data_IF_432171588944
#
_entry.id   IF_432171588944
#
_cell.length_a   1.000
_cell.length_b   1.000
_cell.length_c   1.000
_cell.angle_alpha   90.00
_cell.angle_beta   90.00
_cell.angle_gamma   90.00
#
_symmetry.space_group_name_H-M   'P 1'
#
loop_
_entity.id
_entity.type
_entity.pdbx_description
1 polymer ?
#
# COMPACT_ATOMS: atom_id res chain seq x y z
N UNK A 1 0.88 -4.93 14.61
CA UNK A 1 0.68 -5.01 13.07
C UNK A 1 0.54 -6.23 12.45
N UNK A 2 0.54 -6.30 11.49
CA UNK A 2 0.45 -7.79 10.66
C UNK A 2 1.26 -8.29 9.72
N UNK A 3 2.00 -9.46 9.76
CA UNK A 3 3.00 -9.50 9.22
C UNK A 3 2.67 -10.14 7.54
N UNK A 4 3.76 -9.75 6.57
CA UNK A 4 3.61 -9.82 5.18
C UNK A 4 4.90 -10.22 4.45
N UNK A 5 4.83 -11.19 3.90
CA UNK A 5 6.15 -11.33 2.56
C UNK A 5 5.55 -11.11 1.59
N UNK A 6 4.54 -10.22 0.85
CA UNK A 6 4.14 -9.73 0.18
C UNK A 6 4.87 -8.81 -0.50
N UNK A 7 5.35 -9.19 -2.03
CA UNK A 7 6.35 -8.52 -2.92
C UNK A 7 5.24 -6.96 -3.39
N UNK A 8 3.99 -7.08 -3.84
CA UNK A 8 3.36 -6.43 -3.83
C UNK A 8 2.09 -5.47 -2.84
N UNK A 9 2.56 -4.50 -2.21
CA UNK A 9 2.18 -3.78 -1.01
C UNK A 9 0.84 -2.63 -1.69
N UNK A 10 -0.16 -2.99 -1.25
CA UNK A 10 -1.42 -1.65 -1.84
C UNK A 10 -2.38 -1.30 -1.15
N UNK A 11 -2.41 0.14 -1.81
CA UNK A 11 -3.61 0.26 -0.95
C UNK A 11 -4.70 1.09 -1.89
N UNK A 12 -5.82 0.57 -1.19
CA UNK A 12 -7.03 0.77 -2.19
C UNK A 12 -8.23 1.32 -1.26
N UNK A 13 -8.76 3.01 -1.63
CA UNK A 13 -9.99 3.60 -0.73
C UNK A 13 -11.21 2.48 -1.37
N UNK A 14 -12.37 3.41 -0.29
CA UNK A 14 -13.92 2.54 -0.84
C UNK A 14 -14.17 2.39 -2.28
N UNK A 15 -13.64 3.41 -3.21
CA UNK A 15 -13.37 3.39 -4.95
C UNK A 15 -13.12 1.60 -5.40
N UNK A 16 -12.41 1.37 -4.44
CA UNK A 16 -11.99 -0.33 -4.95
C UNK A 16 -10.84 0.18 -6.08
N UNK A 17 -11.01 1.43 -7.19
CA UNK A 17 -9.91 1.11 -8.06
C UNK A 17 -8.23 0.07 -8.31
N UNK A 18 -8.03 0.43 -6.91
CA UNK A 18 -6.50 -0.40 -7.22
C UNK A 18 -6.82 -1.45 -6.85
N UNK A 19 -7.29 -1.95 -5.86
CA UNK A 19 -8.02 -3.39 -5.70
C UNK A 19 -8.51 -4.25 -7.01
N UNK A 20 -9.11 -4.02 -7.58
CA UNK A 20 -9.18 -3.91 -9.05
C UNK A 20 -8.41 -3.97 -10.30
N UNK A 21 -7.57 -3.23 -10.00
CA UNK A 21 -6.24 -3.64 -10.62
C UNK A 21 -5.57 -4.66 -10.16
N UNK A 22 -5.37 -4.71 -8.81
CA UNK A 22 -4.45 -6.04 -8.39
C UNK A 22 -4.61 -6.72 -8.78
N UNK A 23 -6.34 -7.02 -8.54
CA UNK A 23 -6.53 -8.94 -8.89
C UNK A 23 -6.94 -8.99 -10.44
N UNK A 24 -6.39 -8.23 -11.39
CA UNK A 24 -6.18 -8.24 -12.89
C UNK A 24 -4.54 -8.71 -13.31
N UNK A 25 -3.65 -8.43 -12.03
CA UNK A 25 -2.82 -8.56 -12.41
C UNK A 25 -2.34 -10.40 -12.44
N UNK A 26 -3.44 -11.02 -11.60
CA UNK A 26 -3.15 -12.30 -11.63
C UNK A 26 -2.03 -13.44 -10.49
N UNK A 27 -1.64 -12.56 -10.06
CA UNK A 27 -0.78 -12.62 -8.28
C UNK A 27 -1.26 -13.87 -7.78
N UNK A 28 -0.32 -14.57 -7.35
CA UNK A 28 -0.52 -15.34 -6.14
C UNK A 28 -1.28 -14.85 -5.01
N UNK A 29 -1.64 -16.38 -4.00
CA UNK A 29 -1.93 -15.89 -2.90
C UNK A 29 -0.56 -15.15 -2.33
N UNK A 30 -0.51 -14.16 -1.83
CA UNK A 30 0.38 -13.94 -0.48
C UNK A 30 1.28 -13.09 -1.33
N UNK A 31 1.41 -13.34 -2.44
CA UNK A 31 2.11 -12.22 -3.37
C UNK A 31 1.80 -10.67 -3.29
N UNK A 32 0.63 -10.62 -2.69
CA UNK A 32 -0.09 -8.87 -2.35
C UNK A 32 -0.47 -9.09 -1.08
N UNK A 33 -0.30 -7.63 -0.69
CA UNK A 33 -1.09 -7.79 0.68
C UNK A 33 -1.48 -6.14 0.42
N UNK A 34 -3.52 -6.12 0.80
CA UNK A 34 -3.58 -4.41 1.30
C UNK A 34 -3.60 -4.22 2.83
N UNK A 35 -3.01 -2.54 2.35
CA UNK A 35 -3.38 -1.99 3.82
C UNK A 35 -4.67 -1.65 4.08
N UNK A 36 -4.72 -1.91 5.04
CA UNK A 36 -6.48 -1.71 5.58
C UNK A 36 -6.82 -0.36 5.43
N UNK A 37 -8.30 -0.46 5.43
CA UNK A 37 -9.00 0.58 4.85
C UNK A 37 -9.01 1.80 6.34
N UNK A 38 -9.19 0.81 7.19
CA UNK A 38 -9.39 1.76 8.29
C UNK A 38 -8.06 1.84 9.67
N UNK A 39 -8.00 3.53 9.27
CA UNK A 39 -6.43 3.76 9.85
C UNK A 39 -6.20 3.25 11.11
N UNK A 40 -7.55 3.02 12.05
CA UNK A 40 -7.21 2.52 13.81
C UNK A 40 -6.96 1.10 13.68
N UNK A 41 -6.87 0.05 12.45
CA UNK A 41 -6.75 -0.88 12.39
C UNK A 41 -5.32 -1.49 12.13
N UNK A 42 -4.60 -2.19 12.65
CA UNK A 42 -3.33 -2.68 12.69
C UNK A 42 -2.84 -2.39 11.30
N UNK A 43 -1.58 -1.81 11.10
CA UNK A 43 -0.95 -1.42 9.53
C UNK A 43 -0.38 -3.25 9.85
N UNK A 44 0.60 -3.17 8.42
CA UNK A 44 1.38 -4.27 7.90
C UNK A 44 2.96 -3.94 8.40
N UNK A 45 3.54 -5.14 8.66
CA UNK A 45 5.27 -5.22 8.78
C UNK A 45 5.84 -6.12 7.40
N UNK A 46 6.37 -5.28 6.58
CA UNK A 46 6.94 -6.15 5.63
C UNK A 46 8.28 -7.14 6.12
N UNK A 47 8.05 -7.92 5.52
CA UNK A 47 9.51 -8.98 6.07
C UNK A 47 10.20 -9.09 4.85
N UNK A 48 10.14 -8.86 3.53
CA UNK A 48 10.59 -9.11 2.59
C UNK A 48 10.73 -7.60 1.51
N UNK A 49 11.50 -7.50 0.45
CA UNK A 49 11.51 -6.42 -0.21
C UNK A 49 9.93 -6.42 -0.85
N UNK A 50 9.21 -4.99 -1.26
CA UNK A 50 8.65 -4.68 -2.35
C UNK A 50 7.86 -3.77 -2.85
N UNK A 51 7.20 -3.66 -3.65
CA UNK A 51 6.47 -2.63 -4.68
C UNK A 51 5.47 -1.55 -3.61
N UNK A 52 5.53 -0.66 -3.73
CA UNK A 52 4.15 0.12 -3.10
C UNK A 52 3.48 0.31 -4.04
N UNK A 53 2.33 0.08 -4.22
CA UNK A 53 0.83 0.84 -4.90
C UNK A 53 0.06 1.38 -4.70
N UNK A 54 -0.37 2.74 -4.87
CA UNK A 54 -1.38 3.72 -4.11
C UNK A 54 -1.84 4.54 -4.83
N UNK A 55 -3.30 5.20 -4.65
CA UNK A 55 -4.23 5.70 -5.78
C UNK A 55 -3.33 7.16 -5.21
N UNK A 56 -3.14 8.08 -6.38
CA UNK A 56 -3.02 9.79 -6.18
C UNK A 56 -4.49 10.35 -5.64
N UNK A 57 -4.71 11.27 -4.68
CA UNK A 57 -5.73 12.24 -4.23
C UNK A 57 -5.20 13.30 -4.07
N UNK A 58 -6.01 14.38 -5.46
CA UNK A 58 -5.19 15.50 -5.54
C UNK A 58 -4.52 16.18 -6.48
N UNK A 59 -4.92 16.90 -7.27
CA UNK A 59 -4.48 17.58 -8.16
C UNK A 59 -2.87 18.76 -7.56
N UNK A 60 -1.51 17.91 -7.58
CA UNK A 60 -0.65 18.73 -7.49
C UNK A 60 -0.43 19.97 -6.21
N UNK A 61 0.44 19.38 -5.55
CA UNK A 61 0.84 20.21 -4.69
C UNK A 61 0.35 20.67 -3.13
N UNK A 62 -0.16 19.67 -1.95
CA UNK A 62 -0.13 20.09 -1.13
C UNK A 62 -0.67 19.13 0.18
N UNK A 63 -0.42 18.85 1.34
CA UNK A 63 -0.37 18.23 2.23
C UNK A 63 -1.97 17.36 1.96
N UNK A 64 -1.88 16.16 1.85
CA UNK A 64 -2.98 15.29 1.68
C UNK A 64 -2.98 14.18 0.37
N UNK A 65 -2.05 14.27 -0.18
CA UNK A 65 -1.67 13.40 -1.72
C UNK A 65 -1.62 12.04 -1.60
N UNK A 66 -1.01 11.73 -0.66
CA UNK A 66 -1.14 10.48 -0.01
C UNK A 66 -2.06 9.98 1.54
N UNK A 67 -2.54 8.46 1.44
CA UNK A 67 -3.54 8.76 2.25
C UNK A 67 -2.67 8.30 3.27
N UNK A 68 -3.66 8.60 4.63
CA UNK A 68 -3.13 8.19 5.88
C UNK A 68 -2.80 6.98 6.70
N UNK A 69 -3.10 5.66 6.13
CA UNK A 69 -2.86 4.88 6.25
C UNK A 69 -1.42 4.18 5.55
N UNK A 70 -1.37 4.76 4.19
CA UNK A 70 0.08 4.68 4.13
C UNK A 70 1.18 5.44 4.41
N UNK A 71 0.61 6.66 4.95
CA UNK A 71 1.49 7.32 5.47
C UNK A 71 1.84 6.66 7.31
N UNK A 72 1.12 6.00 7.81
CA UNK A 72 0.59 5.22 8.91
C UNK A 72 1.91 4.02 8.78
N UNK A 73 1.81 3.09 7.75
CA UNK A 73 2.28 2.21 7.37
C UNK A 73 3.66 2.40 6.85
N UNK A 74 4.51 3.53 6.04
CA UNK A 74 6.04 3.97 6.07
C UNK A 74 5.86 4.80 6.78
N UNK A 75 5.61 5.28 8.51
CA UNK A 75 5.85 5.48 9.14
C UNK A 75 6.72 4.49 10.53
N UNK A 76 6.52 3.12 9.94
CA UNK A 76 7.26 2.18 10.20
C UNK A 76 8.77 2.11 9.44
N UNK A 77 10.36 2.17 10.31
CA UNK A 77 11.08 2.42 9.62
C UNK A 77 12.00 0.68 8.47
N UNK A 78 11.71 -0.36 8.87
CA UNK A 78 11.74 -1.01 8.50
C UNK A 78 10.64 -1.28 7.22
N UNK A 79 9.52 -1.08 6.99
CA UNK A 79 8.49 -0.88 6.10
C UNK A 79 8.97 0.04 5.13
N UNK A 80 9.86 1.41 5.34
CA UNK A 80 10.59 1.48 4.31
C UNK A 80 11.74 1.20 3.61
N UNK A 81 12.67 0.52 4.76
CA UNK A 81 14.10 0.13 4.01
C UNK A 81 13.87 -1.00 3.50
N UNK A 82 12.47 -1.67 2.64
CA UNK A 82 12.60 -2.82 1.94
C UNK A 82 11.66 -2.23 0.82
N UNK A 83 11.45 -0.86 0.72
CA UNK A 83 10.99 -0.75 -0.24
C UNK A 83 11.82 -0.47 -1.92
N UNK A 84 11.04 -1.27 -2.96
CA UNK A 84 12.21 -1.10 -4.35
C UNK A 84 11.81 -0.53 -4.93
N UNK A 85 10.43 0.22 -5.19
CA UNK A 85 9.57 0.87 -5.84
C UNK A 85 8.25 1.79 -5.63
N UNK A 86 7.77 2.24 -6.44
CA UNK A 86 6.47 2.88 -5.83
C UNK A 86 6.13 3.03 -7.15
N UNK A 87 4.70 2.84 -7.23
CA UNK A 87 3.84 3.02 -8.36
C UNK A 87 2.22 3.54 -8.10
N UNK A 88 2.19 5.02 -8.37
CA UNK A 88 1.23 5.55 -8.34
C UNK A 88 0.33 5.71 -9.23
N UNK A 89 -1.11 5.65 -9.23
CA UNK A 89 -2.28 5.85 -10.08
C UNK A 89 -2.93 6.61 -9.64
N UNK A 90 -3.90 7.15 -10.76
CA UNK A 90 -4.89 8.20 -10.57
C UNK A 90 -5.48 8.05 -11.59
#
# INVERSE_FOLDING_TARGET
MVETHANLIYFSSVSGYTHRFVEKLGLEEGDTARLPLITRDPTLYAREPFVLMLPTYGAGKGPGVVPKQVIKFLNVKNNRELIQGVIAAG
#
